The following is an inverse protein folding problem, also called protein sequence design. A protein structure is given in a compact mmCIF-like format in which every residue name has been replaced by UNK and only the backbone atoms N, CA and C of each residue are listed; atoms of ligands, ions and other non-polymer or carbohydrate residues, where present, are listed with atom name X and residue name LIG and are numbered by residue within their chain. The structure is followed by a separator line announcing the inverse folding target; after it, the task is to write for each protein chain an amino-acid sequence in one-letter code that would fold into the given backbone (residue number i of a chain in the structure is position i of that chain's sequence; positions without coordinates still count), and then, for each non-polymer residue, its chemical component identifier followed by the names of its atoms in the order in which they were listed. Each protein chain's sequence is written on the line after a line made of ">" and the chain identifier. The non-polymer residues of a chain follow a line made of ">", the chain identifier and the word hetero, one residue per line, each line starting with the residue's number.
data_IF_830840337683
#
_entry.id   IF_830840337683
#
_cell.length_a   1.000
_cell.length_b   1.000
_cell.length_c   1.000
_cell.angle_alpha   90.00
_cell.angle_beta   90.00
_cell.angle_gamma   90.00
#
_symmetry.space_group_name_H-M   'P 1'
#
loop_
_entity.id
_entity.type
_entity.pdbx_description
1 polymer ?
#
# COMPACT_ATOMS: atom_id res chain seq x y z
N UNK A 1 23.20 15.66 53.35
CA UNK A 1 22.87 14.57 51.88
C UNK A 1 21.29 15.48 51.63
N UNK A 2 21.12 15.70 50.72
CA UNK A 2 19.44 16.12 50.52
C UNK A 2 19.67 14.99 48.85
N UNK A 3 19.15 14.15 49.42
CA UNK A 3 18.32 13.07 48.21
C UNK A 3 17.08 13.99 47.20
N UNK A 4 17.89 14.54 45.61
CA UNK A 4 16.44 15.17 45.01
C UNK A 4 16.10 13.91 44.07
N UNK A 5 15.09 13.20 44.38
CA UNK A 5 14.40 11.91 43.33
C UNK A 5 13.83 13.01 42.21
N UNK A 6 14.50 12.83 41.00
CA UNK A 6 13.56 13.14 39.75
C UNK A 6 12.87 12.33 39.57
N UNK A 7 11.66 12.39 39.33
CA UNK A 7 10.06 11.82 38.93
C UNK A 7 10.10 12.50 37.23
N UNK A 8 10.97 11.99 36.21
CA UNK A 8 10.43 11.89 34.97
C UNK A 8 8.99 11.06 34.70
N UNK A 9 8.30 12.07 34.55
CA UNK A 9 6.51 11.65 34.12
C UNK A 9 6.93 11.72 32.49
N UNK A 10 7.21 10.26 32.29
CA UNK A 10 7.02 9.67 31.41
C UNK A 10 5.71 10.12 30.32
N UNK A 11 5.41 10.94 29.22
CA UNK A 11 3.99 11.48 28.82
C UNK A 11 4.14 9.85 27.68
N UNK A 12 3.59 9.31 28.07
CA UNK A 12 2.66 8.12 27.39
C UNK A 12 2.03 8.87 26.39
N UNK A 13 2.20 9.22 25.25
CA UNK A 13 1.27 9.24 23.91
C UNK A 13 0.44 8.07 23.44
N UNK A 14 -0.27 8.16 24.35
CA UNK A 14 -1.91 7.78 23.46
C UNK A 14 -1.62 7.87 22.37
N UNK A 15 -1.73 7.29 21.35
CA UNK A 15 -1.68 7.64 19.67
C UNK A 15 -3.33 7.36 19.89
N UNK A 16 -4.63 9.13 19.84
CA UNK A 16 -5.61 8.44 20.10
C UNK A 16 -6.29 8.04 18.68
N UNK A 17 -6.80 6.84 18.91
CA UNK A 17 -7.51 6.46 17.85
C UNK A 17 -8.84 7.03 17.35
N UNK A 18 -8.60 7.14 16.10
CA UNK A 18 -9.87 8.24 15.78
C UNK A 18 -10.66 7.40 14.76
N UNK A 19 -11.85 8.30 15.56
CA UNK A 19 -13.68 7.34 15.28
C UNK A 19 -13.59 7.67 13.09
N UNK A 20 -13.96 6.52 12.37
CA UNK A 20 -14.27 6.56 11.48
C UNK A 20 -15.18 7.73 11.01
N UNK A 21 -14.70 7.97 9.49
CA UNK A 21 -15.59 9.43 9.65
C UNK A 21 -17.18 8.52 9.40
N UNK A 22 -18.18 9.70 9.67
CA UNK A 22 -19.57 9.89 9.33
C UNK A 22 -19.82 9.46 7.99
N UNK A 23 -20.86 8.17 7.91
CA UNK A 23 -20.89 7.71 6.13
C UNK A 23 -19.63 7.15 5.16
N UNK A 24 -18.90 7.45 5.68
CA UNK A 24 -17.50 6.47 5.48
C UNK A 24 -16.78 5.72 6.56
N UNK A 25 -18.27 4.37 6.98
CA UNK A 25 -17.62 3.54 8.25
C UNK A 25 -17.50 2.30 7.25
N UNK A 26 -16.30 1.68 7.91
CA UNK A 26 -15.85 0.48 7.61
C UNK A 26 -16.64 -0.86 7.39
N UNK A 27 -17.35 -0.82 6.14
CA UNK A 27 -18.31 -2.50 6.03
C UNK A 27 -17.03 -3.09 4.49
N UNK A 28 -17.15 -4.06 4.80
CA UNK A 28 -16.43 -5.16 3.54
C UNK A 28 -17.71 -6.03 3.38
N UNK A 29 -17.82 -6.19 2.29
CA UNK A 29 -19.31 -7.39 1.56
C UNK A 29 -18.55 -8.69 0.79
N UNK A 30 -17.94 -9.47 1.22
CA UNK A 30 -17.84 -10.49 0.15
C UNK A 30 -18.08 -10.60 -1.43
N UNK A 31 -19.63 -9.76 -1.37
CA UNK A 31 -20.31 -9.77 -2.85
C UNK A 31 -19.54 -8.65 -3.65
N UNK A 32 -19.60 -7.96 -3.02
CA UNK A 32 -18.86 -6.90 -3.72
C UNK A 32 -17.76 -6.55 -4.87
N UNK A 33 -17.80 -6.27 -6.05
CA UNK A 33 -16.54 -5.88 -6.95
C UNK A 33 -15.33 -5.64 -5.94
N UNK A 34 -14.19 -6.39 -6.12
CA UNK A 34 -13.14 -5.48 -5.51
C UNK A 34 -11.62 -5.89 -6.39
N UNK A 35 -11.16 -4.87 -6.43
CA UNK A 35 -9.75 -5.10 -6.98
C UNK A 35 -7.91 -5.41 -6.62
N UNK A 36 -6.94 -5.98 -7.55
CA UNK A 36 -5.93 -5.92 -6.68
C UNK A 36 -5.41 -5.18 -5.92
N UNK A 37 -5.73 -3.91 -5.83
CA UNK A 37 -5.18 -2.63 -5.42
C UNK A 37 -5.96 -3.07 -3.90
N UNK A 38 -4.83 -2.71 -2.73
CA UNK A 38 -5.98 -2.96 -1.54
C UNK A 38 -6.41 -0.87 -1.19
N UNK A 39 -5.79 -0.09 -1.54
CA UNK A 39 -5.71 1.44 -1.58
C UNK A 39 -7.48 1.30 -2.18
N UNK A 40 -8.31 0.95 -3.40
CA UNK A 40 -9.23 1.41 -4.23
C UNK A 40 -9.86 0.62 -2.89
N UNK A 41 -9.86 -0.81 -2.96
CA UNK A 41 -10.47 -1.96 -2.21
C UNK A 41 -10.83 -1.22 -0.28
N UNK A 42 -9.71 -0.57 0.20
CA UNK A 42 -10.20 0.58 1.08
C UNK A 42 -10.85 1.77 0.73
N UNK A 43 -11.22 2.33 0.02
CA UNK A 43 -11.59 3.22 -1.02
C UNK A 43 -13.73 3.02 -0.94
N UNK A 44 -13.71 1.31 -1.50
CA UNK A 44 -14.93 1.20 -1.69
C UNK A 44 -15.20 0.84 -0.15
N UNK A 45 -14.32 -0.08 0.26
CA UNK A 45 -14.93 -0.91 2.03
C UNK A 45 -15.01 0.78 2.98
N UNK A 46 -14.70 1.98 2.41
CA UNK A 46 -15.37 3.12 3.07
C UNK A 46 -16.09 3.99 2.60
N UNK A 47 -16.61 3.12 1.41
CA UNK A 47 -17.87 4.23 0.67
C UNK A 47 -17.27 6.06 -0.03
N UNK A 48 -15.82 6.03 -0.28
CA UNK A 48 -15.76 7.18 -1.30
C UNK A 48 -15.55 6.52 -2.51
N UNK A 49 -15.20 5.37 -2.68
CA UNK A 49 -15.52 4.61 -4.02
C UNK A 49 -17.30 3.93 -3.73
N UNK A 50 -17.98 4.02 -4.60
CA UNK A 50 -19.01 3.04 -4.41
C UNK A 50 -18.77 2.13 -3.99
N UNK A 51 -19.72 1.38 -3.29
CA UNK A 51 -19.59 -0.21 -2.16
C UNK A 51 -19.58 -1.53 -2.56
N UNK A 52 -19.89 -1.31 -3.67
CA UNK A 52 -20.19 -2.33 -5.00
C UNK A 52 -18.73 -2.86 -5.90
N UNK A 53 -17.98 -1.61 -5.47
CA UNK A 53 -16.87 -1.89 -6.54
C UNK A 53 -17.01 -1.44 -8.31
N UNK A 54 -18.27 -0.51 -8.50
CA UNK A 54 -18.97 -0.90 -9.63
C UNK A 54 -18.92 1.00 -10.24
N UNK A 55 -18.88 0.61 -11.71
CA UNK A 55 -19.00 1.80 -12.50
C UNK A 55 -18.04 2.95 -11.99
N UNK A 56 -17.10 2.99 -11.79
CA UNK A 56 -15.99 3.95 -11.24
C UNK A 56 -15.63 4.67 -12.60
N UNK A 57 -15.75 5.94 -12.49
CA UNK A 57 -15.47 6.63 -13.29
C UNK A 57 -14.59 7.88 -12.81
N UNK A 58 -13.79 8.84 -13.61
CA UNK A 58 -12.53 9.51 -13.39
C UNK A 58 -13.04 9.96 -12.07
N UNK A 59 -13.97 11.47 -11.94
CA UNK A 59 -14.79 12.44 -10.83
C UNK A 59 -14.55 11.72 -9.78
N UNK A 60 -15.05 10.23 -9.70
CA UNK A 60 -15.72 9.53 -8.65
C UNK A 60 -14.10 9.18 -7.76
N UNK A 61 -13.23 8.27 -9.05
CA UNK A 61 -11.86 7.87 -8.38
C UNK A 61 -11.00 9.49 -8.00
N UNK A 62 -11.17 10.49 -8.58
CA UNK A 62 -10.45 11.79 -8.23
C UNK A 62 -11.09 12.52 -6.74
N UNK A 63 -12.31 12.04 -6.30
CA UNK A 63 -13.21 12.28 -5.13
C UNK A 63 -12.79 11.45 -4.19
N UNK A 64 -12.33 10.37 -4.33
CA UNK A 64 -12.23 9.05 -3.87
C UNK A 64 -10.42 9.18 -2.81
N UNK A 65 -9.86 9.34 -3.79
CA UNK A 65 -8.20 9.73 -3.23
C UNK A 65 -7.95 11.12 -2.49
N UNK A 66 -8.64 12.17 -3.04
CA UNK A 66 -8.69 13.30 -2.02
C UNK A 66 -9.36 13.23 -0.87
N UNK A 67 -10.51 12.28 -0.84
CA UNK A 67 -11.34 12.57 0.36
C UNK A 67 -10.85 11.43 1.63
N UNK A 68 -10.73 10.63 0.96
CA UNK A 68 -9.72 9.37 1.97
C UNK A 68 -8.46 9.32 2.48
N UNK A 69 -7.90 9.45 1.43
CA UNK A 69 -6.04 9.62 1.20
C UNK A 69 -5.23 10.89 1.55
N UNK A 70 -5.75 12.17 1.31
CA UNK A 70 -5.32 13.65 0.74
C UNK A 70 -4.44 13.55 -0.45
N UNK A 71 -4.83 12.66 -1.74
CA UNK A 71 -3.93 12.78 -2.46
C UNK A 71 -4.43 14.42 -3.44
N UNK A 72 -3.75 14.63 -4.21
CA UNK A 72 -3.58 16.22 -5.39
C UNK A 72 -5.01 15.30 -6.16
N UNK A 73 -6.10 16.10 -6.51
CA UNK A 73 -6.87 15.54 -7.24
C UNK A 73 -6.58 14.67 -8.84
N UNK A 74 -5.86 14.89 -9.77
CA UNK A 74 -5.16 14.31 -10.49
C UNK A 74 -4.11 13.42 -10.67
N UNK A 75 -3.40 13.42 -9.12
CA UNK A 75 -2.43 12.45 -9.51
C UNK A 75 -2.53 11.00 -9.61
N UNK A 76 -4.04 10.41 -9.47
CA UNK A 76 -3.92 9.15 -10.24
C UNK A 76 -4.58 8.93 -11.59
N UNK A 77 -4.89 10.26 -12.54
CA UNK A 77 -5.06 10.03 -13.68
C UNK A 77 -4.83 9.13 -14.79
N UNK A 78 -3.54 9.12 -14.44
CA UNK A 78 -2.61 8.18 -15.94
C UNK A 78 -3.06 7.15 -15.21
N UNK A 79 -3.12 6.55 -14.55
CA UNK A 79 -3.36 4.90 -13.65
C UNK A 79 -5.20 4.72 -14.21
N UNK A 80 -5.80 5.51 -14.10
CA UNK A 80 -7.33 5.52 -14.55
C UNK A 80 -7.01 5.25 -16.17
N UNK A 81 -6.50 6.37 -16.95
CA UNK A 81 -6.16 6.67 -18.17
C UNK A 81 -5.85 5.09 -18.90
N UNK A 82 -4.36 4.82 -17.98
CA UNK A 82 -3.86 3.36 -18.33
C UNK A 82 -5.00 2.16 -18.76
N UNK A 83 -6.16 1.97 -17.61
CA UNK A 83 -7.16 0.87 -17.13
C UNK A 83 -7.96 1.34 -18.32
N UNK A 84 -8.57 2.23 -19.07
CA UNK A 84 -9.38 2.69 -20.50
C UNK A 84 -8.50 2.78 -21.83
N UNK A 85 -6.71 2.62 -21.83
CA UNK A 85 -6.36 2.52 -22.39
C UNK A 85 -6.21 0.82 -23.05
N UNK A 86 -5.95 0.23 -21.74
CA UNK A 86 -6.25 -1.19 -22.04
C UNK A 86 -7.55 -2.03 -21.96
N UNK A 87 -8.61 -0.96 -22.46
CA UNK A 87 -9.57 -1.74 -22.76
C UNK A 87 -10.16 -2.09 -21.87
N UNK A 88 -10.06 -2.36 -20.34
CA UNK A 88 -10.30 -3.08 -19.33
C UNK A 88 -12.14 -2.76 -19.56
N UNK A 89 -12.31 -2.12 -19.54
CA UNK A 89 -13.77 -1.95 -19.09
C UNK A 89 -14.96 -2.93 -19.30
N UNK A 90 -15.38 -3.38 -18.16
CA UNK A 90 -16.52 -4.52 -18.58
C UNK A 90 -17.65 -4.11 -18.04
N UNK A 91 -18.22 -2.35 -17.97
CA UNK A 91 -19.21 -1.88 -17.43
C UNK A 91 -20.49 -1.45 -18.68
N UNK A 92 -19.73 -1.62 -19.78
CA UNK A 92 -20.79 -1.23 -20.94
C UNK A 92 -20.45 0.38 -21.01
N UNK A 93 -19.41 1.17 -20.31
CA UNK A 93 -19.85 2.25 -20.73
C UNK A 93 -17.53 2.65 -20.53
N UNK A 94 -16.94 2.87 -21.79
CA UNK A 94 -15.72 3.31 -21.99
C UNK A 94 -14.88 4.48 -20.92
N UNK A 95 -15.74 5.01 -20.45
CA UNK A 95 -15.35 6.17 -19.39
C UNK A 95 -15.50 5.51 -17.84
N UNK A 96 -15.50 3.81 -17.82
CA UNK A 96 -15.76 3.67 -16.37
C UNK A 96 -15.22 2.39 -16.36
N UNK A 97 -14.83 1.52 -14.79
CA UNK A 97 -14.42 0.54 -15.23
C UNK A 97 -15.15 -0.14 -13.59
N UNK A 98 -15.23 -1.51 -13.52
CA UNK A 98 -15.61 -2.34 -12.50
C UNK A 98 -14.10 -2.81 -11.58
N UNK A 99 -13.75 -2.66 -10.17
CA UNK A 99 -12.90 -2.75 -9.63
C UNK A 99 -11.95 -4.05 -9.68
N UNK A 100 -12.79 -5.23 -10.08
CA UNK A 100 -12.35 -6.63 -10.55
C UNK A 100 -11.65 -6.26 -12.30
N UNK A 101 -12.06 -5.59 -13.14
CA UNK A 101 -11.29 -5.15 -14.09
C UNK A 101 -9.74 -5.04 -13.89
N UNK A 102 -9.58 -4.65 -12.88
CA UNK A 102 -7.99 -4.02 -12.65
C UNK A 102 -7.26 -5.46 -12.71
N UNK A 103 -8.02 -6.44 -12.38
CA UNK A 103 -7.31 -7.92 -12.77
C UNK A 103 -6.52 -7.90 -13.44
N UNK A 104 -6.65 -7.80 -14.70
CA UNK A 104 -6.12 -8.32 -15.81
C UNK A 104 -4.51 -8.37 -16.31
N UNK A 105 -4.25 -9.59 -16.27
CA UNK A 105 -2.83 -10.14 -15.92
C UNK A 105 -1.83 -9.22 -17.07
N UNK A 106 -1.08 -8.74 -16.95
CA UNK A 106 -0.13 -8.12 -17.95
C UNK A 106 -0.63 -6.93 -18.42
N UNK A 107 -1.66 -6.17 -17.75
CA UNK A 107 -1.86 -5.30 -17.80
C UNK A 107 -1.50 -4.15 -17.18
N UNK A 108 -2.32 -3.77 -15.78
CA UNK A 108 -2.33 -3.29 -14.84
C UNK A 108 -1.53 -4.19 -13.59
N UNK A 109 -2.53 -5.42 -13.59
CA UNK A 109 -2.04 -6.58 -12.74
C UNK A 109 -0.73 -7.13 -13.26
N UNK A 110 0.41 -7.71 -12.48
CA UNK A 110 1.62 -8.41 -12.69
C UNK A 110 2.02 -9.33 -11.27
N UNK A 111 2.98 -10.29 -11.84
CA UNK A 111 3.10 -11.51 -11.08
C UNK A 111 4.50 -10.63 -9.72
N UNK A 112 4.24 -11.55 -8.65
CA UNK A 112 5.14 -10.91 -7.59
C UNK A 112 4.85 -10.33 -6.41
N UNK A 113 3.30 -9.70 -7.10
CA UNK A 113 2.15 -9.15 -5.98
C UNK A 113 2.84 -9.09 -4.75
N UNK A 114 2.55 -8.18 -3.85
CA UNK A 114 3.09 -8.27 -2.25
C UNK A 114 2.15 -8.71 -1.46
N UNK A 115 0.54 -8.86 -1.90
CA UNK A 115 -0.57 -9.54 -1.17
C UNK A 115 -1.47 -10.28 -2.24
N UNK A 116 -0.91 -10.38 -3.19
CA UNK A 116 -1.83 -11.73 -4.40
C UNK A 116 -1.23 -12.59 -4.88
N UNK A 117 -1.29 -13.66 -5.26
CA UNK A 117 -1.33 -14.79 -6.22
C UNK A 117 -0.49 -14.37 -7.42
N UNK A 118 0.17 -14.82 -8.33
CA UNK A 118 0.37 -15.09 -9.72
C UNK A 118 -0.20 -15.67 -10.57
N UNK A 119 -0.88 -14.91 -11.35
CA UNK A 119 -2.14 -15.64 -12.14
C UNK A 119 -1.38 -16.93 -12.57
N UNK A 120 -0.71 -17.13 -13.03
CA UNK A 120 -0.53 -19.00 -13.55
C UNK A 120 -0.57 -19.76 -12.32
N UNK A 121 -0.69 -19.30 -10.78
CA UNK A 121 0.06 -20.03 -10.10
C UNK A 121 -1.65 -20.21 -9.22
N UNK A 122 -2.55 -19.28 -9.03
CA UNK A 122 -3.69 -18.80 -9.00
C UNK A 122 -4.47 -17.39 -8.75
N UNK A 123 -5.03 -17.24 -7.77
CA UNK A 123 -6.00 -15.93 -7.84
C UNK A 123 -5.03 -14.84 -7.11
N UNK A 124 -5.28 -14.16 -8.44
CA UNK A 124 -4.39 -12.97 -8.71
C UNK A 124 -5.07 -11.68 -7.88
N UNK A 125 -6.67 -11.65 -7.89
CA UNK A 125 -7.30 -10.74 -7.11
C UNK A 125 -7.03 -10.52 -6.03
N UNK A 126 -7.54 -11.54 -5.10
CA UNK A 126 -7.80 -11.78 -3.61
C UNK A 126 -6.48 -11.59 -3.04
N UNK A 127 -7.13 -10.92 -1.66
CA UNK A 127 -5.70 -11.32 -0.62
C UNK A 127 -5.20 -12.45 -0.15
N UNK A 128 -3.68 -12.72 -0.42
CA UNK A 128 -3.44 -14.04 -0.19
C UNK A 128 -2.74 -13.92 1.22
N UNK A 129 -3.47 -14.53 1.95
CA UNK A 129 -2.95 -14.67 3.44
C UNK A 129 -1.22 -15.03 4.07
N UNK A 130 -1.07 -16.37 3.48
CA UNK A 130 0.09 -16.85 2.90
C UNK A 130 1.05 -15.96 2.06
N UNK A 131 0.95 -15.71 0.87
CA UNK A 131 1.86 -14.88 0.33
C UNK A 131 1.59 -13.10 1.05
N UNK A 132 0.94 -12.63 1.43
CA UNK A 132 1.34 -11.88 2.77
C UNK A 132 1.83 -11.54 3.77
N UNK A 133 1.54 -13.22 4.33
CA UNK A 133 2.45 -13.26 5.66
C UNK A 133 4.47 -13.55 5.42
N UNK A 134 4.81 -13.99 4.37
CA UNK A 134 6.12 -13.80 3.94
C UNK A 134 6.63 -11.96 3.93
N UNK A 135 5.79 -11.25 3.32
CA UNK A 135 5.86 -10.00 3.34
C UNK A 135 6.01 -9.56 4.20
N UNK A 136 5.32 -9.26 5.28
CA UNK A 136 4.78 -8.76 6.37
C UNK A 136 6.12 -9.30 7.21
N UNK A 137 6.49 -10.43 7.76
CA UNK A 137 7.70 -10.89 8.09
C UNK A 137 9.06 -10.09 7.70
N UNK A 138 9.24 -10.10 6.43
CA UNK A 138 10.18 -9.22 5.73
C UNK A 138 10.29 -7.85 6.20
N UNK A 139 8.41 -7.66 6.12
CA UNK A 139 8.54 -5.93 6.87
C UNK A 139 8.82 -5.80 8.56
N UNK A 140 8.92 -7.04 9.13
CA UNK A 140 9.16 -6.88 10.31
C UNK A 140 7.56 -6.39 11.15
N UNK A 141 6.68 -6.56 10.48
CA UNK A 141 5.48 -5.82 10.85
C UNK A 141 4.31 -6.66 12.25
N UNK A 142 5.46 -8.07 12.37
CA UNK A 142 4.83 -8.41 13.53
C UNK A 142 5.72 -8.15 15.08
N UNK A 143 6.64 -7.28 14.69
CA UNK A 143 7.73 -7.41 15.82
C UNK A 143 7.75 -5.48 16.24
N UNK A 144 7.11 -5.00 17.46
CA UNK A 144 7.59 -4.65 17.83
C UNK A 144 8.91 -3.96 19.42
N UNK A 145 9.90 -3.76 18.58
CA UNK A 145 11.32 -3.74 19.99
C UNK A 145 10.79 -2.25 20.52
N UNK A 146 12.29 -2.16 22.26
CA UNK A 146 11.01 -1.11 22.66
C UNK A 146 11.73 0.11 22.40
N UNK A 147 11.73 0.44 20.76
CA UNK A 147 12.42 2.04 19.79
C UNK A 147 10.98 2.34 19.75
N UNK A 148 10.63 3.80 19.53
CA UNK A 148 9.87 4.08 18.41
C UNK A 148 9.95 3.71 17.16
N UNK A 149 11.38 3.68 16.75
CA UNK A 149 11.53 3.42 15.52
C UNK A 149 11.48 2.17 15.26
N UNK A 150 11.15 1.19 16.20
CA UNK A 150 10.43 0.10 15.83
C UNK A 150 9.20 0.11 15.31
N UNK A 151 8.33 0.96 15.25
CA UNK A 151 7.09 1.27 14.84
C UNK A 151 6.83 1.12 13.37
N UNK A 152 7.87 1.61 12.91
CA UNK A 152 7.66 1.99 11.64
C UNK A 152 8.57 1.08 10.51
N UNK A 153 8.46 1.18 8.77
CA UNK A 153 8.96 0.53 7.71
C UNK A 153 9.60 1.61 7.54
N UNK A 154 10.73 1.62 7.12
CA UNK A 154 11.43 2.37 6.26
C UNK A 154 11.21 2.40 4.90
N UNK A 155 11.91 3.09 3.93
CA UNK A 155 11.64 2.84 1.99
C UNK A 155 12.60 1.56 2.23
N UNK A 156 13.99 1.00 2.78
CA UNK A 156 15.16 0.33 2.34
C UNK A 156 14.41 -0.97 3.20
N UNK A 157 13.78 -0.92 4.31
CA UNK A 157 12.66 -2.35 4.51
C UNK A 157 11.87 -2.84 3.33
N UNK A 158 11.03 -1.72 3.35
CA UNK A 158 9.79 -2.26 1.90
C UNK A 158 10.74 -2.87 0.85
N UNK A 159 11.35 -1.85 0.31
CA UNK A 159 12.41 -2.41 -1.07
C UNK A 159 12.87 -3.85 -1.18
N UNK A 160 13.26 -3.98 0.28
CA UNK A 160 14.34 -5.50 0.44
C UNK A 160 12.70 -6.72 0.49
N UNK A 161 11.88 -6.12 1.12
CA UNK A 161 11.14 -6.88 1.45
C UNK A 161 10.22 -7.35 -0.33
N UNK A 162 9.78 -5.92 -0.83
CA UNK A 162 9.56 -6.69 -2.20
C UNK A 162 10.53 -7.26 -3.21
N UNK A 163 11.53 -7.10 -3.16
CA UNK A 163 12.84 -7.88 -3.99
C UNK A 163 13.06 -9.49 -3.91
N UNK A 164 12.46 -9.54 -2.71
CA UNK A 164 12.34 -11.26 -1.70
C UNK A 164 11.23 -11.54 -2.34
N UNK A 165 10.47 -11.19 -1.99
CA UNK A 165 8.92 -11.40 -2.74
C UNK A 165 8.98 -11.18 -4.10
N UNK A 166 9.58 -10.90 -5.21
CA UNK A 166 9.54 -10.42 -6.81
C UNK A 166 10.45 -11.94 -6.95
N UNK A 167 11.80 -12.09 -6.38
CA UNK A 167 12.88 -13.21 -6.45
C UNK A 167 11.92 -14.51 -6.01
N UNK A 168 11.30 -14.59 -4.95
CA UNK A 168 10.51 -16.06 -4.64
C UNK A 168 9.94 -16.36 -5.43
N UNK A 169 8.60 -15.50 -6.02
CA UNK A 169 7.84 -15.44 -7.16
C UNK A 169 8.34 -15.99 -8.41
N UNK A 170 9.36 -15.95 -8.72
CA UNK A 170 10.06 -15.46 -9.95
C UNK A 170 10.67 -17.39 -9.76
N UNK A 171 11.06 -17.72 -8.56
CA UNK A 171 11.11 -19.04 -8.38
C UNK A 171 10.49 -20.40 -8.77
N UNK A 172 9.41 -19.86 -7.69
CA UNK A 172 8.24 -20.71 -8.26
C UNK A 172 7.52 -20.65 -9.20
N UNK A 173 6.70 -19.54 -9.87
CA UNK A 173 6.28 -19.41 -10.85
C UNK A 173 7.32 -19.60 -12.66
N UNK A 174 6.86 -20.85 -12.73
CA UNK A 174 7.55 -20.87 -14.22
C UNK A 174 7.49 -19.92 -15.52
N UNK A 175 6.24 -19.87 -15.59
CA UNK A 175 6.01 -18.93 -16.04
C UNK A 175 5.17 -17.53 -15.90
N UNK A 176 6.69 -16.83 -15.29
CA UNK A 176 6.59 -15.58 -14.07
C UNK A 176 7.03 -14.74 -15.35
N UNK A 177 6.05 -13.32 -15.54
CA UNK A 177 6.38 -12.74 -16.57
C UNK A 177 7.29 -11.94 -16.61
N UNK A 178 8.38 -10.99 -17.50
CA UNK A 178 9.65 -10.61 -17.23
C UNK A 178 9.00 -9.29 -17.74
N UNK A 179 7.68 -8.78 -18.43
CA UNK A 179 7.70 -7.63 -19.10
C UNK A 179 7.80 -6.56 -18.40
N UNK A 180 8.12 -5.15 -18.96
CA UNK A 180 8.24 -3.58 -18.28
C UNK A 180 7.27 -3.50 -16.78
N UNK A 181 6.13 -4.23 -16.67
CA UNK A 181 4.81 -3.83 -16.08
C UNK A 181 5.37 -4.98 -14.77
N UNK A 182 6.33 -5.85 -14.63
CA UNK A 182 6.53 -6.46 -13.96
C UNK A 182 7.85 -5.90 -13.21
N UNK A 183 8.81 -5.10 -13.95
CA UNK A 183 10.08 -4.12 -13.86
C UNK A 183 9.71 -3.36 -12.63
N UNK A 184 8.39 -3.06 -13.03
CA UNK A 184 8.39 -1.81 -12.68
C UNK A 184 7.50 -1.38 -11.45
N UNK A 185 6.11 -2.77 -10.97
CA UNK A 185 5.26 -2.48 -10.38
C UNK A 185 5.47 -3.43 -9.10
N UNK A 186 6.21 -4.15 -8.63
CA UNK A 186 6.60 -4.49 -7.28
C UNK A 186 7.41 -3.24 -6.51
N UNK A 187 8.42 -2.29 -7.06
CA UNK A 187 8.68 -1.07 -6.46
C UNK A 187 7.37 -0.23 -7.07
N UNK A 188 6.77 -0.07 -7.87
CA UNK A 188 5.85 0.90 -7.99
C UNK A 188 4.57 0.86 -7.18
N UNK A 189 4.12 -0.21 -6.82
CA UNK A 189 3.12 -0.30 -5.54
C UNK A 189 3.50 -0.19 -4.12
N UNK A 190 4.95 -0.77 -3.71
CA UNK A 190 5.90 -0.37 -2.90
C UNK A 190 5.79 1.18 -2.59
N UNK A 191 6.25 2.10 -3.46
CA UNK A 191 6.11 3.27 -3.15
C UNK A 191 4.73 3.91 -2.77
N UNK A 192 4.11 3.35 -3.78
CA UNK A 192 2.49 4.16 -3.81
C UNK A 192 1.86 3.72 -2.14
N UNK A 193 2.19 2.84 -1.69
CA UNK A 193 1.46 2.46 -0.41
C UNK A 193 2.31 2.89 0.43
N UNK A 194 3.78 2.93 -0.09
CA UNK A 194 4.21 3.82 1.27
C UNK A 194 3.89 6.13 1.24
N UNK A 195 3.78 5.85 0.16
CA UNK A 195 3.49 7.36 -0.02
C UNK A 195 2.28 8.13 0.73
N UNK A 196 0.96 6.95 0.37
CA UNK A 196 -0.44 6.85 1.08
C UNK A 196 0.09 7.35 2.64
N UNK A 197 0.47 6.27 2.94
CA UNK A 197 0.72 5.92 4.66
C UNK A 197 2.25 6.64 5.14
N UNK A 198 2.62 7.47 4.47
CA UNK A 198 4.16 7.90 4.74
C UNK A 198 3.88 8.91 5.91
N UNK A 199 4.33 9.20 7.03
CA UNK A 199 4.66 9.68 8.34
C UNK A 199 5.43 10.53 7.77
N UNK A 200 5.55 11.57 7.47
CA UNK A 200 6.51 12.88 6.90
C UNK A 200 7.42 13.24 8.17
N UNK A 201 6.94 13.31 9.94
CA UNK A 201 7.45 14.20 10.76
C UNK A 201 8.72 12.20 11.05
N UNK A 202 8.12 11.06 11.07
CA UNK A 202 8.96 10.16 11.19
C UNK A 202 9.68 9.07 10.44
N UNK A 203 9.68 10.40 9.03
CA UNK A 203 10.46 9.32 7.71
C UNK A 203 10.04 8.28 7.34
N UNK A 204 8.73 7.55 7.42
CA UNK A 204 8.39 6.22 8.02
C UNK A 204 7.01 5.99 7.70
N UNK A 205 6.72 4.78 6.94
CA UNK A 205 5.37 3.90 7.21
C UNK A 205 5.07 3.26 8.47
N UNK A 206 4.22 3.84 9.13
CA UNK A 206 3.65 3.18 10.42
C UNK A 206 3.17 1.75 10.30
N UNK A 207 3.42 0.90 10.65
CA UNK A 207 3.69 -0.62 10.61
C UNK A 207 1.45 -0.79 10.86
N UNK A 208 1.50 -0.56 11.93
CA UNK A 208 -0.24 -0.75 12.44
C UNK A 208 -0.92 0.10 11.18
N UNK A 209 -0.35 1.00 10.33
CA UNK A 209 -1.21 1.60 9.46
C UNK A 209 -1.31 0.77 8.07
N UNK A 210 0.14 -0.01 7.41
CA UNK A 210 0.40 -0.66 6.22
C UNK A 210 -0.39 -2.24 6.85
N UNK A 211 -0.84 -2.78 8.41
CA UNK A 211 -1.32 -4.09 8.15
C UNK A 211 -2.96 -3.60 7.91
N UNK A 212 -3.67 -2.53 8.78
CA UNK A 212 -5.13 -2.32 8.07
C UNK A 212 -4.58 -2.11 6.62
N UNK A 213 -4.19 -1.56 5.87
CA UNK A 213 -4.23 -1.68 4.46
C UNK A 213 -4.52 -2.79 3.83
N UNK A 214 -3.22 -3.21 4.06
CA UNK A 214 -3.34 -4.72 3.54
C UNK A 214 -3.99 -6.16 4.20
N UNK A 215 -4.01 -6.53 5.10
CA UNK A 215 -4.81 -7.62 5.94
C UNK A 215 -6.49 -7.21 6.03
N UNK A 216 -6.90 -5.34 6.48
CA UNK A 216 -7.87 -5.69 6.04
C UNK A 216 -8.84 -5.03 5.40
N UNK A 217 -8.05 -4.24 3.95
CA UNK A 217 -8.26 -3.21 3.10
C UNK A 217 -9.06 -2.18 3.73
N UNK A 218 -8.64 -1.57 4.77
CA UNK A 218 -9.31 -0.73 5.37
C UNK A 218 -8.57 0.66 5.91
N UNK A 219 -9.04 2.04 5.56
CA UNK A 219 -8.10 3.22 6.21
C UNK A 219 -7.39 3.26 7.58
N UNK A 220 -6.51 3.53 8.13
CA UNK A 220 -6.50 2.86 9.31
C UNK A 220 -6.33 4.09 10.24
N UNK A 221 -7.64 4.84 10.05
CA UNK A 221 -8.38 5.71 11.02
C UNK A 221 -8.20 5.01 12.30
N UNK A 222 -9.00 4.48 12.42
CA UNK A 222 -8.20 3.58 14.10
C UNK A 222 -7.30 3.52 14.78
N UNK A 223 -6.15 3.83 14.03
CA UNK A 223 -4.66 3.19 13.70
C UNK A 223 -3.74 4.98 13.91
N UNK A 224 -5.01 6.06 13.98
CA UNK A 224 -4.78 7.60 13.76
C UNK A 224 -4.16 8.13 12.79
N UNK A 225 -4.63 7.45 11.60
CA UNK A 225 -4.48 8.03 10.59
C UNK A 225 -5.65 8.57 10.02
N UNK A 226 -4.90 10.47 9.34
CA UNK A 226 -5.98 11.52 9.59
C UNK A 226 -5.53 12.04 8.10
N UNK A 227 -6.46 12.04 6.76
CA UNK A 227 -6.18 12.88 5.69
C UNK A 227 -6.05 13.90 5.76
N UNK A 228 -6.87 14.90 6.80
CA UNK A 228 -7.21 16.19 7.28
C UNK A 228 -5.95 16.51 7.74
N UNK A 229 -5.02 15.80 8.23
CA UNK A 229 -3.76 16.77 8.79
C UNK A 229 -2.58 16.30 8.21
N UNK A 230 -2.27 15.74 7.30
CA UNK A 230 -1.42 15.02 6.42
C UNK A 230 -1.24 16.37 5.52
N UNK A 231 0.10 15.73 5.36
CA UNK A 231 0.43 17.01 3.99
C UNK A 231 -0.03 16.09 2.39
N UNK A 232 -0.49 16.63 2.39
CA UNK A 232 -1.23 16.55 0.52
C UNK A 232 -0.45 16.28 -0.21
N UNK A 233 -0.39 14.68 -0.56
CA UNK A 233 0.74 13.77 -1.68
C UNK A 233 0.50 14.57 -3.04
N UNK A 234 0.67 14.44 -3.96
CA UNK A 234 1.02 14.60 -5.24
C UNK A 234 1.75 13.99 -5.63
N UNK A 235 1.17 13.55 -7.73
CA UNK A 235 1.86 12.87 -8.57
C UNK A 235 4.12 12.59 -8.64
N UNK A 236 4.01 14.05 -7.65
CA UNK A 236 5.75 14.31 -7.50
C UNK A 236 6.38 13.28 -6.39
N UNK A 237 5.00 13.56 -5.59
CA UNK A 237 5.61 12.82 -4.16
C UNK A 237 5.43 11.31 -4.50
N UNK A 238 4.64 10.59 -5.46
CA UNK A 238 4.80 8.88 -5.99
C UNK A 238 6.13 9.19 -6.61
N UNK A 239 6.32 9.72 -7.59
CA UNK A 239 7.65 9.92 -8.72
C UNK A 239 8.59 9.52 -7.35
N UNK A 240 8.79 10.74 -6.73
CA UNK A 240 10.04 10.51 -5.80
C UNK A 240 9.92 9.84 -4.62
N UNK A 241 9.32 8.89 -3.90
CA UNK A 241 9.44 7.56 -3.09
C UNK A 241 9.69 6.71 -4.31
N UNK A 242 9.00 6.65 -5.43
CA UNK A 242 9.13 5.53 -6.55
C UNK A 242 10.97 5.58 -6.73
N UNK A 243 11.53 6.66 -7.10
CA UNK A 243 13.06 6.45 -7.10
C UNK A 243 13.89 6.00 -6.35
N UNK A 244 13.26 6.88 -5.21
CA UNK A 244 13.92 5.95 -3.60
C UNK A 244 13.96 4.59 -3.15
N UNK A 245 12.62 3.93 -3.64
CA UNK A 245 12.48 2.48 -3.93
C UNK A 245 13.13 1.81 -4.54
N UNK A 246 12.97 1.90 -5.67
CA UNK A 246 14.10 1.72 -7.05
C UNK A 246 15.51 1.49 -6.46
N UNK A 247 15.74 2.86 -6.06
CA UNK A 247 17.27 2.68 -5.77
C UNK A 247 17.93 1.48 -4.76
N UNK A 248 16.95 1.36 -3.70
CA UNK A 248 17.04 0.32 -2.60
C UNK A 248 16.80 -0.93 -3.35
N UNK A 249 15.86 -1.09 -4.13
CA UNK A 249 15.69 -2.15 -4.72
C UNK A 249 16.36 -3.08 -5.75
N UNK A 250 17.07 -2.02 -6.13
CA UNK A 250 18.23 -2.32 -7.57
C UNK A 250 19.14 -2.59 -6.25
N UNK A 251 19.82 -2.01 -5.41
CA UNK A 251 20.84 -2.47 -4.74
C UNK A 251 20.75 -4.03 -4.04
N UNK A 252 19.93 -4.32 -3.60
CA UNK A 252 19.55 -5.83 -3.14
C UNK A 252 19.43 -6.96 -4.02
N UNK A 253 19.00 -6.33 -5.17
CA UNK A 253 18.81 -7.60 -6.28
C UNK A 253 20.15 -7.65 -7.25
N UNK A 254 21.05 -6.75 -7.24
CA UNK A 254 22.38 -6.77 -7.02
C UNK A 254 23.29 -7.61 -6.00
N UNK A 255 23.06 -8.24 -4.78
CA UNK A 255 23.93 -8.58 -3.89
C UNK A 255 24.55 -7.63 -3.27
N UNK A 256 24.50 -6.07 -3.74
CA UNK A 256 25.13 -5.40 -2.77
C UNK A 256 24.41 -4.72 -1.11
N UNK A 257 25.18 -5.66 -0.16
CA UNK A 257 24.91 -5.66 1.07
C UNK A 257 24.84 -3.97 1.50
N UNK A 258 23.24 -3.44 1.32
CA UNK A 258 23.59 -2.06 1.90
C UNK A 258 23.39 -2.61 3.53
N UNK A 259 24.07 -1.63 4.34
CA UNK A 259 24.43 -1.26 5.64
C UNK A 259 24.17 -2.58 6.60
N UNK A 260 24.58 -3.16 6.97
CA UNK A 260 24.72 -3.61 8.30
C UNK A 260 24.31 -2.45 9.58
N UNK A 261 22.79 -2.67 9.86
CA UNK A 261 22.80 -1.74 10.62
C UNK A 261 23.08 -3.01 12.07
N UNK A 262 24.26 -2.53 12.85
CA UNK A 262 24.67 -3.07 13.68
C UNK A 262 23.98 -2.75 14.77
N UNK A 263 24.01 -4.14 15.73
CA UNK A 263 23.37 -4.69 17.26
C UNK A 263 24.08 -3.19 18.10
N UNK A 264 23.24 -2.01 18.60
CA UNK A 264 23.51 -1.89 19.80
C UNK A 264 22.52 -1.19 20.52
#
# INVERSE_FOLDING_TARGET
>A
MKLSVFVEAGLLGLAAALREPKGHEYHRNPLDSRSPCPGLNALANHGYLPRSGLNIDLETLRYAIVAGFNFERTSQDGAFNMAIAFNLSTSGNSSTFHLDDLKLHDAIEFDGSLSRNDFYLGDDLHFDPVIWHTVAVNLDLYRTGPSEKDKYVTVEVAARAAAARAKAAKAANKHFNASAAQMVGSPGTTALYLTTLWDDDAGAAPKSWIKALFEEERIPFREGYNPATRKQKTGQDIGDMFARVMAAYTDVSKGRRGLRWGSH
#
